data_IF_031861290763
#
_entry.id   IF_031861290763
#
_cell.length_a   1.000
_cell.length_b   1.000
_cell.length_c   1.000
_cell.angle_alpha   90.00
_cell.angle_beta   90.00
_cell.angle_gamma   90.00
#
_symmetry.space_group_name_H-M   'P 1'
#
loop_
_entity.id
_entity.type
_entity.pdbx_description
1 polymer ?
#
# COMPACT_ATOMS: atom_id res chain seq x y z
N UNK A 1 30.29 -3.27 -8.32
CA UNK A 1 29.43 -4.30 -8.04
C UNK A 1 28.66 -4.20 -7.33
N UNK A 2 27.36 -4.54 -8.35
CA UNK A 2 25.90 -4.28 -8.62
C UNK A 2 25.24 -4.66 -6.88
N UNK A 3 25.06 -4.37 -6.11
CA UNK A 3 24.65 -4.78 -4.56
C UNK A 3 23.23 -5.00 -5.05
N UNK A 4 22.49 -6.22 -4.69
CA UNK A 4 20.89 -6.47 -4.54
C UNK A 4 20.68 -6.71 -3.12
N UNK A 5 19.50 -6.62 -2.84
CA UNK A 5 18.62 -7.25 -1.56
C UNK A 5 17.41 -7.85 -2.15
N UNK A 6 16.89 -8.62 -0.71
CA UNK A 6 15.74 -9.32 -0.92
C UNK A 6 14.55 -8.79 -0.06
N UNK A 7 13.27 -8.46 -0.19
CA UNK A 7 12.36 -8.44 1.00
C UNK A 7 11.12 -9.27 0.99
N UNK A 8 10.78 -9.52 2.18
CA UNK A 8 9.19 -9.97 2.17
C UNK A 8 8.27 -9.10 2.65
N UNK A 9 6.96 -9.26 1.92
CA UNK A 9 5.83 -8.06 2.31
C UNK A 9 4.96 -8.58 2.16
N UNK A 10 3.91 -9.05 3.53
CA UNK A 10 2.70 -10.07 3.17
C UNK A 10 2.92 -11.31 2.73
N UNK A 11 4.22 -11.98 3.08
CA UNK A 11 4.64 -13.45 1.97
C UNK A 11 4.98 -13.14 0.52
N UNK A 12 5.14 -12.31 0.35
CA UNK A 12 5.62 -11.95 -1.31
C UNK A 12 6.75 -11.14 -1.26
N UNK A 13 8.03 -12.55 -1.97
CA UNK A 13 9.38 -11.85 -1.90
C UNK A 13 9.09 -11.20 -3.35
N UNK A 14 10.32 -9.73 -2.84
CA UNK A 14 10.62 -9.06 -4.17
C UNK A 14 12.12 -9.24 -4.01
N UNK A 15 12.73 -8.77 -5.03
CA UNK A 15 14.57 -7.68 -5.39
C UNK A 15 14.30 -6.61 -5.44
N UNK A 16 15.47 -5.77 -5.06
CA UNK A 16 15.57 -4.30 -5.73
C UNK A 16 17.00 -4.46 -5.80
N UNK A 17 17.36 -3.84 -6.94
CA UNK A 17 18.89 -3.65 -7.50
C UNK A 17 19.52 -2.71 -7.88
N UNK A 18 20.54 -2.03 -7.37
CA UNK A 18 21.42 -0.74 -7.95
C UNK A 18 22.54 -0.88 -8.94
N UNK A 19 22.51 0.26 -9.75
CA UNK A 19 23.83 0.88 -10.57
C UNK A 19 24.94 0.72 -9.44
N UNK A 20 26.35 0.60 -9.70
CA UNK A 20 27.44 1.04 -8.90
C UNK A 20 27.27 1.93 -8.22
N UNK A 21 27.33 3.46 -8.89
CA UNK A 21 26.79 5.13 -8.42
C UNK A 21 25.92 5.01 -7.68
N UNK A 22 24.48 4.22 -7.55
CA UNK A 22 23.34 4.34 -6.59
C UNK A 22 23.68 3.32 -5.42
N UNK A 23 24.25 2.47 -5.35
CA UNK A 23 24.53 1.24 -4.24
C UNK A 23 24.64 1.88 -2.83
N UNK A 24 25.27 2.53 -2.42
CA UNK A 24 25.52 3.36 -1.28
C UNK A 24 24.46 4.14 -0.86
N UNK A 25 24.02 5.12 -1.57
CA UNK A 25 22.68 6.08 -1.59
C UNK A 25 21.21 5.23 -1.21
N UNK A 26 21.02 3.88 -2.18
CA UNK A 26 19.97 3.05 -2.19
C UNK A 26 19.84 1.93 -0.69
N UNK A 27 20.88 1.54 -0.43
CA UNK A 27 21.30 0.30 0.74
C UNK A 27 21.02 1.22 2.52
N UNK A 28 22.06 2.28 2.16
CA UNK A 28 22.57 3.10 3.11
C UNK A 28 21.66 4.07 3.94
N UNK A 29 20.87 4.62 2.81
CA UNK A 29 20.38 5.73 3.30
C UNK A 29 18.32 5.88 2.93
N UNK A 30 18.09 5.20 1.89
CA UNK A 30 17.03 4.84 1.47
C UNK A 30 16.13 4.15 2.24
N UNK A 31 16.83 2.73 2.43
CA UNK A 31 16.22 1.67 2.87
C UNK A 31 15.81 1.17 4.04
N UNK A 32 15.65 2.08 4.99
CA UNK A 32 15.50 2.11 6.29
C UNK A 32 13.64 1.66 6.69
N UNK A 33 12.72 1.99 6.21
CA UNK A 33 11.29 1.47 5.71
C UNK A 33 11.21 0.47 5.39
N UNK A 34 12.56 -0.61 4.88
CA UNK A 34 12.27 -2.10 4.64
C UNK A 34 13.07 -2.88 5.39
N UNK A 35 13.92 -2.78 6.39
CA UNK A 35 14.80 -3.29 6.98
C UNK A 35 14.03 -4.35 8.04
N UNK A 36 12.74 -4.22 8.37
CA UNK A 36 12.13 -5.46 9.04
C UNK A 36 11.34 -6.24 8.01
N UNK A 37 11.44 -5.94 7.16
CA UNK A 37 11.54 -7.02 5.76
C UNK A 37 12.35 -7.70 5.21
N UNK A 38 13.13 -7.25 5.50
CA UNK A 38 14.45 -7.82 4.68
C UNK A 38 14.72 -9.30 4.97
N UNK A 39 14.88 -10.17 3.81
CA UNK A 39 15.46 -11.33 3.98
C UNK A 39 16.42 -12.03 3.47
N UNK A 40 16.69 -13.32 3.52
CA UNK A 40 18.08 -13.69 2.36
C UNK A 40 18.24 -13.28 1.52
N UNK A 41 19.06 -13.96 0.14
CA UNK A 41 19.20 -13.76 -1.23
C UNK A 41 18.30 -14.65 -1.44
N UNK A 42 17.23 -14.70 -2.53
CA UNK A 42 16.34 -15.57 -3.08
C UNK A 42 16.67 -15.29 -4.93
N UNK A 43 16.59 -16.78 -5.52
CA UNK A 43 16.65 -16.39 -6.50
C UNK A 43 15.42 -15.74 -7.50
N UNK A 44 15.60 -14.89 -8.62
CA UNK A 44 14.77 -14.21 -9.25
C UNK A 44 13.21 -14.72 -9.74
N UNK A 45 13.37 -16.46 -9.83
CA UNK A 45 12.14 -17.04 -10.43
C UNK A 45 11.34 -16.95 -9.11
N UNK A 46 11.73 -16.93 -7.96
CA UNK A 46 11.05 -17.01 -6.54
C UNK A 46 10.41 -15.61 -6.69
N UNK A 47 11.00 -14.46 -6.88
CA UNK A 47 10.19 -13.15 -6.47
C UNK A 47 9.48 -12.48 -7.40
N UNK A 48 8.21 -12.14 -6.39
CA UNK A 48 7.08 -11.35 -7.45
C UNK A 48 7.46 -10.46 -8.22
N UNK A 49 8.53 -9.93 -8.10
CA UNK A 49 8.98 -8.68 -8.95
C UNK A 49 10.95 -8.59 -8.57
N UNK A 50 11.73 -8.37 -9.86
CA UNK A 50 12.55 -7.30 -9.84
C UNK A 50 12.66 -6.69 -10.36
N UNK A 51 13.45 -5.30 -9.44
CA UNK A 51 13.77 -3.94 -9.49
C UNK A 51 14.72 -3.50 -9.94
N UNK A 52 15.24 -3.35 -11.15
CA UNK A 52 16.95 -2.76 -10.97
C UNK A 52 16.51 -0.85 -10.84
N UNK A 53 17.39 -0.23 -10.18
CA UNK A 53 17.36 1.05 -10.04
C UNK A 53 18.64 2.00 -10.23
N UNK A 54 18.78 2.56 -11.87
CA UNK A 54 19.54 3.48 -12.30
C UNK A 54 19.75 4.80 -12.52
N UNK A 55 20.67 5.61 -12.36
CA UNK A 55 20.81 6.89 -13.25
C UNK A 55 20.47 7.03 -14.66
N UNK A 56 19.72 7.61 -14.94
CA UNK A 56 19.85 8.28 -16.40
C UNK A 56 18.71 9.20 -16.62
N UNK A 57 18.52 9.46 -17.86
CA UNK A 57 17.19 10.39 -18.88
C UNK A 57 16.12 9.62 -18.58
N UNK A 58 15.07 10.40 -18.26
CA UNK A 58 13.54 9.82 -18.59
C UNK A 58 13.01 9.51 -19.99
N UNK A 59 12.54 7.99 -20.26
CA UNK A 59 12.63 8.11 -21.47
C UNK A 59 11.17 8.67 -21.94
N UNK A 60 11.24 8.56 -23.26
CA UNK A 60 9.95 9.15 -23.79
C UNK A 60 8.81 7.83 -23.61
N UNK A 61 7.73 8.39 -23.87
CA UNK A 61 6.77 7.82 -23.53
C UNK A 61 5.04 8.08 -23.83
N UNK A 62 3.99 7.65 -23.81
CA UNK A 62 2.55 8.09 -24.13
C UNK A 62 2.10 8.19 -23.26
N UNK A 63 1.34 9.39 -22.94
CA UNK A 63 0.90 9.31 -21.30
C UNK A 63 -0.53 8.87 -22.00
N UNK A 64 -0.96 8.39 -21.05
CA UNK A 64 -2.80 7.15 -20.80
C UNK A 64 -3.62 8.15 -19.82
N UNK A 65 -2.83 8.26 -18.60
CA UNK A 65 -3.54 8.32 -17.84
C UNK A 65 -2.73 9.78 -16.63
N UNK A 66 -3.51 10.11 -15.70
CA UNK A 66 -2.86 11.10 -14.67
C UNK A 66 -3.80 11.09 -13.07
N UNK A 67 -2.82 10.90 -12.20
CA UNK A 67 -3.32 11.02 -10.93
C UNK A 67 -2.59 11.94 -10.39
N UNK A 68 -3.33 12.36 -9.74
CA UNK A 68 -2.86 13.88 -8.68
C UNK A 68 -3.73 13.74 -7.65
N UNK A 69 -2.52 13.33 -6.23
CA UNK A 69 -3.26 13.12 -4.71
C UNK A 69 -2.10 14.34 -4.19
N UNK A 70 -2.89 14.97 -3.36
CA UNK A 70 -1.63 16.37 -2.37
C UNK A 70 -0.84 16.58 -2.92
N UNK A 71 -0.38 17.00 -4.59
CA UNK A 71 0.83 17.45 -4.71
C UNK A 71 2.05 16.40 -5.58
N UNK A 72 1.57 14.77 -4.96
CA UNK A 72 1.92 13.76 -5.62
C UNK A 72 1.23 13.19 -7.24
N UNK A 73 2.33 12.86 -8.09
CA UNK A 73 1.75 13.34 -9.54
C UNK A 73 2.17 11.90 -9.73
N UNK A 74 1.32 10.54 -10.74
CA UNK A 74 1.59 9.61 -11.30
C UNK A 74 1.02 9.72 -12.49
N UNK A 75 1.95 9.91 -13.29
CA UNK A 75 1.51 10.07 -14.45
C UNK A 75 1.70 8.07 -15.51
N UNK A 76 0.62 7.91 -15.98
CA UNK A 76 0.56 6.14 -16.33
C UNK A 76 1.05 6.06 -17.78
N UNK A 77 1.45 5.28 -18.80
CA UNK A 77 1.78 5.21 -19.87
C UNK A 77 2.48 4.38 -20.48
N UNK A 78 2.76 3.72 -21.63
CA UNK A 78 3.15 3.46 -22.69
C UNK A 78 4.31 3.83 -23.57
N UNK A 79 5.17 2.64 -23.06
CA UNK A 79 6.77 2.31 -24.34
C UNK A 79 6.55 1.24 -25.36
N UNK A 80 5.87 1.16 -26.45
CA UNK A 80 5.87 -0.39 -27.01
C UNK A 80 5.27 -1.42 -26.20
N UNK A 81 5.42 -2.35 -25.90
CA UNK A 81 4.39 -3.26 -24.94
C UNK A 81 5.01 -3.24 -23.34
N UNK A 82 5.68 -2.45 -22.85
CA UNK A 82 5.86 -1.81 -21.55
C UNK A 82 5.15 -0.75 -21.04
N UNK A 83 4.53 -1.07 -19.66
CA UNK A 83 3.73 -0.09 -18.68
C UNK A 83 4.92 0.78 -18.15
N UNK A 84 4.99 2.08 -18.40
CA UNK A 84 5.44 3.20 -17.62
C UNK A 84 4.33 3.94 -16.34
N UNK A 85 5.33 4.33 -15.40
CA UNK A 85 4.71 5.27 -14.44
C UNK A 85 6.08 6.29 -14.37
N UNK A 86 5.47 7.40 -14.43
CA UNK A 86 6.52 8.67 -13.88
C UNK A 86 6.04 9.38 -12.83
N UNK A 87 6.91 9.11 -11.64
CA UNK A 87 6.52 9.69 -10.32
C UNK A 87 7.17 11.13 -9.81
N UNK A 88 6.24 12.38 -10.03
CA UNK A 88 6.52 13.55 -9.78
C UNK A 88 6.18 14.12 -8.39
N UNK A 89 6.43 14.90 -7.76
CA UNK A 89 6.53 15.75 -6.60
C UNK A 89 6.68 17.08 -7.08
N UNK A 90 5.44 17.86 -6.47
CA UNK A 90 5.23 19.37 -6.63
C UNK A 90 5.70 19.54 -8.04
N UNK A 91 4.94 18.41 -9.38
CA UNK A 91 5.32 18.69 -10.50
C UNK A 91 6.81 18.72 -10.94
N UNK A 92 7.90 17.99 -10.15
CA UNK A 92 9.55 17.51 -10.27
C UNK A 92 9.23 16.44 -10.29
N UNK A 93 9.75 15.67 -11.94
CA UNK A 93 9.81 14.21 -12.08
C UNK A 93 11.05 14.32 -10.95
N UNK A 94 10.87 12.67 -10.46
CA UNK A 94 11.42 12.20 -9.41
C UNK A 94 12.65 10.88 -9.92
N UNK A 95 10.96 10.08 -10.44
CA UNK A 95 11.48 8.97 -10.94
C UNK A 95 10.65 8.04 -12.32
N UNK A 96 11.36 7.68 -13.25
CA UNK A 96 10.11 7.04 -14.18
C UNK A 96 10.81 5.25 -13.69
N UNK A 97 9.24 4.63 -13.91
CA UNK A 97 9.45 3.07 -13.46
C UNK A 97 8.64 2.67 -15.21
N UNK A 98 9.74 1.69 -15.46
CA UNK A 98 9.45 1.01 -17.11
C UNK A 98 9.21 -0.19 -16.48
N UNK A 99 8.05 -0.87 -16.96
CA UNK A 99 8.03 -2.53 -16.38
C UNK A 99 7.68 -3.02 -17.71
N UNK A 100 8.13 -4.26 -17.47
CA UNK A 100 7.71 -5.52 -18.55
C UNK A 100 5.96 -5.88 -18.64
N UNK A 101 5.67 -6.42 -19.39
CA UNK A 101 4.33 -6.61 -19.01
C UNK A 101 3.46 -7.42 -18.20
N UNK A 102 4.34 -8.21 -17.81
CA UNK A 102 4.45 -9.32 -16.81
C UNK A 102 4.36 -8.65 -15.18
N UNK A 103 4.83 -7.44 -15.08
CA UNK A 103 4.89 -7.05 -13.99
C UNK A 103 6.38 -7.89 -13.40
N UNK A 104 6.83 -8.35 -13.36
CA UNK A 104 7.98 -9.62 -13.12
C UNK A 104 9.32 -9.00 -12.81
N UNK A 105 9.39 -7.99 -13.97
CA UNK A 105 10.78 -6.55 -13.76
C UNK A 105 10.78 -5.83 -14.23
N UNK A 106 11.18 -4.59 -13.55
CA UNK A 106 11.05 -3.39 -13.82
C UNK A 106 12.27 -2.30 -13.62
N UNK A 107 12.68 -1.50 -14.23
CA UNK A 107 13.46 -0.16 -14.04
C UNK A 107 13.49 0.89 -13.46
N UNK A 108 13.39 1.15 -12.36
CA UNK A 108 13.50 2.54 -11.97
C UNK A 108 14.80 3.53 -12.47
N UNK A 109 14.51 4.40 -13.22
CA UNK A 109 15.46 5.27 -13.99
C UNK A 109 14.92 6.81 -13.27
N UNK A 110 16.38 7.12 -12.30
CA UNK A 110 15.95 8.27 -12.03
C UNK A 110 16.93 9.30 -12.54
N UNK A 111 16.60 10.42 -11.92
CA UNK A 111 17.70 11.70 -12.37
C UNK A 111 19.22 11.99 -11.37
N UNK A 112 20.19 12.28 -12.33
CA UNK A 112 21.28 12.53 -11.55
C UNK A 112 21.04 13.10 -10.35
N UNK A 113 21.96 13.36 -9.39
CA UNK A 113 22.64 14.22 -8.35
C UNK A 113 20.94 15.53 -7.61
N UNK A 114 20.18 13.77 -7.41
CA UNK A 114 18.67 14.25 -6.68
C UNK A 114 18.94 14.25 -4.98
N UNK A 115 18.31 14.97 -4.59
CA UNK A 115 18.18 15.52 -3.18
C UNK A 115 17.73 14.02 -2.29
N UNK A 116 18.66 13.48 -1.68
CA UNK A 116 17.50 12.10 -1.17
C UNK A 116 16.57 11.97 -0.81
N UNK A 117 15.71 12.68 -0.69
CA UNK A 117 14.47 12.98 0.10
C UNK A 117 13.60 12.35 -1.34
N UNK A 118 14.00 13.51 -2.56
CA UNK A 118 13.19 12.63 -3.68
C UNK A 118 13.79 11.75 -4.26
N UNK A 119 14.70 11.54 -4.15
CA UNK A 119 15.36 10.19 -4.46
C UNK A 119 14.93 8.94 -3.66
N UNK A 120 14.57 9.30 -2.27
CA UNK A 120 13.62 8.02 -1.56
C UNK A 120 11.76 8.27 -1.52
N UNK A 121 11.52 9.62 -2.27
CA UNK A 121 10.12 9.51 -2.59
C UNK A 121 10.06 8.43 -4.20
N UNK A 122 11.07 8.62 -5.05
CA UNK A 122 11.13 7.68 -6.02
C UNK A 122 11.04 6.04 -5.76
N UNK A 123 12.04 5.84 -5.10
CA UNK A 123 12.43 5.01 -5.29
C UNK A 123 10.90 3.99 -3.93
N UNK A 124 10.55 4.40 -2.81
CA UNK A 124 9.63 4.04 -2.57
C UNK A 124 8.08 3.91 -3.45
N UNK A 125 7.82 4.97 -3.93
CA UNK A 125 6.54 5.05 -5.16
C UNK A 125 6.45 3.40 -6.02
N UNK A 126 8.02 3.36 -6.65
CA UNK A 126 7.92 2.80 -7.81
C UNK A 126 7.99 1.03 -6.59
N UNK A 127 8.32 1.14 -5.57
CA UNK A 127 8.45 -0.56 -5.09
C UNK A 127 6.99 -0.77 -4.68
N UNK A 128 6.25 0.53 -4.16
CA UNK A 128 5.23 0.17 -3.32
C UNK A 128 3.66 0.09 -4.94
N UNK A 129 3.61 0.76 -6.19
CA UNK A 129 2.84 0.47 -7.29
C UNK A 129 3.67 -0.45 -8.23
N UNK A 130 4.77 -1.06 -8.19
CA UNK A 130 4.91 -2.43 -8.64
C UNK A 130 4.21 -3.44 -7.77
N UNK A 131 4.83 -3.55 -6.25
CA UNK A 131 3.66 -4.54 -5.31
C UNK A 131 2.37 -4.30 -5.47
N UNK A 132 2.04 -3.44 -5.62
CA UNK A 132 0.45 -3.26 -5.82
C UNK A 132 -0.11 -4.18 -7.04
N UNK A 133 0.23 -3.78 -8.36
CA UNK A 133 0.10 -4.61 -9.82
C UNK A 133 0.30 -5.51 -9.57
N UNK A 134 1.73 -6.32 -9.36
CA UNK A 134 2.41 -7.52 -9.45
C UNK A 134 1.31 -8.52 -8.17
N UNK A 135 1.37 -8.08 -7.38
CA UNK A 135 0.83 -9.38 -6.26
C UNK A 135 -1.05 -8.91 -6.57
N UNK A 136 -1.76 -8.32 -7.41
CA UNK A 136 -3.09 -7.82 -7.38
C UNK A 136 -3.92 -9.52 -8.27
N UNK A 137 -3.26 -10.83 -8.74
CA UNK A 137 -3.23 -11.48 -8.78
C UNK A 137 -3.74 -12.58 -7.91
N UNK A 138 -2.89 -12.24 -6.73
CA UNK A 138 -2.51 -13.39 -5.61
C UNK A 138 -3.23 -13.10 -4.53
N UNK A 139 -4.45 -13.04 -4.56
CA UNK A 139 -5.56 -12.54 -3.22
C UNK A 139 -4.95 -11.84 -2.74
N UNK A 140 -4.23 -10.64 -2.78
CA UNK A 140 -3.48 -9.20 -2.25
C UNK A 140 -3.91 -8.04 -2.67
N UNK A 141 -4.29 -7.27 -1.99
CA UNK A 141 -4.94 -6.05 -1.93
C UNK A 141 -3.81 -5.12 -1.22
N UNK A 142 -3.16 -4.18 -1.57
CA UNK A 142 -2.73 -2.58 -0.74
C UNK A 142 -3.91 -1.78 -0.40
N UNK A 143 -4.51 -1.01 0.88
CA UNK A 143 -5.11 -0.46 0.94
C UNK A 143 -4.50 0.49 1.40
N UNK A 144 -5.36 2.00 0.86
CA UNK A 144 -5.10 3.55 1.55
C UNK A 144 -5.92 3.58 2.84
N UNK A 145 -5.25 3.52 3.98
CA UNK A 145 -5.80 2.67 5.34
C UNK A 145 -4.88 2.93 6.30
N UNK A 146 -5.79 3.43 7.82
CA UNK A 146 -4.77 3.36 8.66
C UNK A 146 -5.23 1.93 9.63
N UNK A 147 -4.21 1.12 10.08
CA UNK A 147 -4.87 0.00 11.14
C UNK A 147 -4.24 -0.30 12.45
N UNK A 148 -4.93 -0.37 13.19
CA UNK A 148 -4.87 -0.38 14.77
C UNK A 148 -4.97 -2.47 14.58
N UNK A 149 -4.40 -2.99 15.74
CA UNK A 149 -4.39 -4.38 15.98
C UNK A 149 -4.97 -4.59 17.86
N UNK A 150 -5.72 -5.08 17.83
CA UNK A 150 -6.55 -5.08 19.32
C UNK A 150 -7.13 -6.84 19.33
N UNK A 151 -6.63 -6.93 20.63
CA UNK A 151 -7.20 -8.31 20.55
C UNK A 151 -6.67 -9.57 19.41
N UNK A 152 -5.64 -9.78 18.90
CA UNK A 152 -5.31 -10.36 18.03
C UNK A 152 -5.71 -10.31 16.49
N UNK A 153 -6.57 -9.56 16.22
CA UNK A 153 -7.25 -9.42 15.22
C UNK A 153 -6.56 -7.16 14.71
N UNK A 154 -6.46 -7.10 13.57
CA UNK A 154 -6.35 -5.66 12.97
C UNK A 154 -7.85 -5.62 12.20
N UNK A 155 -7.78 -3.76 12.47
CA UNK A 155 -8.77 -3.23 12.12
C UNK A 155 -8.76 -1.75 11.55
N UNK A 156 -9.41 -2.08 9.66
CA UNK A 156 -8.63 -0.85 8.79
C UNK A 156 -9.86 0.01 9.11
N UNK A 157 -9.16 1.35 9.50
CA UNK A 157 -9.56 2.25 9.22
C UNK A 157 -9.56 3.23 7.37
N UNK A 158 -10.78 3.14 7.00
CA UNK A 158 -11.22 3.37 5.59
C UNK A 158 -11.75 4.89 5.75
N UNK A 159 -11.40 5.28 3.96
CA UNK A 159 -11.65 6.86 4.05
C UNK A 159 -10.81 7.61 2.87
N UNK A 160 -11.60 8.68 1.87
CA UNK A 160 -11.08 9.35 1.16
C UNK A 160 -10.21 10.33 1.57
N UNK A 161 -9.01 10.81 1.48
CA UNK A 161 -7.84 11.57 2.35
C UNK A 161 -8.64 12.47 3.07
N UNK A 162 -7.87 12.89 3.87
CA UNK A 162 -8.56 14.09 4.84
C UNK A 162 -9.72 13.49 5.58
N UNK A 163 -10.40 12.66 5.68
CA UNK A 163 -11.67 12.12 6.50
C UNK A 163 -11.17 11.50 8.19
N UNK A 164 -9.73 11.85 8.12
CA UNK A 164 -9.08 11.31 9.43
C UNK A 164 -8.87 9.71 9.57
N UNK A 165 -8.62 9.03 9.02
CA UNK A 165 -7.88 7.49 9.01
C UNK A 165 -6.82 7.42 10.49
N UNK A 166 -5.80 8.13 9.91
CA UNK A 166 -4.91 8.08 11.29
C UNK A 166 -5.00 9.19 12.45
N UNK A 167 -6.30 10.13 12.10
CA UNK A 167 -7.00 10.62 13.88
C UNK A 167 -7.75 9.47 14.52
N UNK A 168 -8.38 8.66 13.83
CA UNK A 168 -9.04 7.79 14.26
C UNK A 168 -8.34 6.24 15.13
N UNK A 169 -7.44 6.28 14.44
CA UNK A 169 -6.43 5.36 14.79
C UNK A 169 -6.01 6.01 16.19
N UNK A 170 -5.23 6.95 16.34
CA UNK A 170 -4.65 7.70 17.22
C UNK A 170 -5.64 7.82 18.55
N UNK A 171 -6.97 7.88 18.57
CA UNK A 171 -8.11 8.10 19.40
C UNK A 171 -8.03 6.27 19.99
N UNK A 172 -7.78 5.29 19.13
CA UNK A 172 -7.64 3.97 19.55
C UNK A 172 -6.89 3.80 20.42
N UNK A 173 -5.49 4.60 20.53
CA UNK A 173 -4.36 3.78 21.24
C UNK A 173 -4.57 4.65 21.93
N UNK A 174 -5.13 5.74 22.20
CA UNK A 174 -5.11 6.75 23.39
C UNK A 174 -6.30 6.29 24.16
N UNK A 175 -7.68 5.87 23.91
CA UNK A 175 -8.59 5.12 24.46
C UNK A 175 -8.71 4.16 24.98
N UNK A 176 -8.60 3.20 24.22
CA UNK A 176 -8.63 1.93 24.36
C UNK A 176 -7.04 0.88 24.42
N UNK A 177 -7.24 0.85 25.73
CA UNK A 177 -5.94 -0.30 26.30
C UNK A 177 -5.10 -1.80 25.72
N UNK A 178 -4.63 -1.85 25.29
CA UNK A 178 -4.21 -2.74 24.34
C UNK A 178 -4.36 -2.55 23.04
N UNK A 179 -4.34 -1.59 22.29
CA UNK A 179 -4.35 -1.17 20.98
C UNK A 179 -3.23 -1.03 20.98
N UNK A 180 -2.19 -1.24 19.62
CA UNK A 180 -1.32 -0.66 18.89
C UNK A 180 -1.26 -0.37 17.62
N UNK A 181 -0.13 0.51 16.95
CA UNK A 181 -0.67 0.85 15.46
C UNK A 181 0.06 -0.44 14.47
N UNK A 182 -0.40 -0.39 13.79
CA UNK A 182 0.09 -1.52 12.57
C UNK A 182 0.86 -1.07 11.13
N UNK A 183 -0.19 -0.04 10.73
CA UNK A 183 0.26 0.69 9.84
C UNK A 183 -0.84 1.76 9.37
N UNK A 184 -0.10 2.90 8.75
CA UNK A 184 -0.33 4.36 8.88
C UNK A 184 -0.60 4.80 7.29
N UNK A 185 -0.97 4.05 6.19
CA UNK A 185 -1.19 4.48 5.09
C UNK A 185 -1.51 3.26 3.94
N UNK A 186 -0.72 2.33 4.30
CA UNK A 186 -0.62 1.59 3.05
C UNK A 186 -0.58 0.33 3.05
N UNK A 187 -1.17 -0.34 4.40
CA UNK A 187 -1.38 -1.74 4.72
C UNK A 187 -1.93 -2.92 3.85
N UNK A 188 -1.32 -4.44 3.44
CA UNK A 188 -1.60 -5.51 3.18
C UNK A 188 -2.54 -6.05 3.90
N UNK A 189 -3.39 -6.18 2.51
CA UNK A 189 -4.67 -7.83 3.10
C UNK A 189 -4.55 -8.63 2.22
N UNK A 190 -3.92 -9.85 2.76
CA UNK A 190 -4.16 -11.11 2.17
C UNK A 190 -5.44 -12.09 2.13
N UNK A 191 -5.91 -12.86 1.00
CA UNK A 191 -7.33 -14.03 1.52
C UNK A 191 -6.33 -15.58 1.17
N UNK A 192 -6.52 -16.47 2.20
CA UNK A 192 -6.06 -17.32 1.98
C UNK A 192 -7.39 -18.42 2.05
N UNK A 193 -6.98 -19.69 2.05
CA UNK A 193 -8.06 -21.17 1.77
C UNK A 193 -8.75 -20.65 2.81
N UNK A 194 -10.37 -21.12 2.58
CA UNK A 194 -11.45 -20.96 3.81
C UNK A 194 -11.94 -19.45 3.76
N UNK A 195 -11.55 -18.89 2.97
CA UNK A 195 -11.33 -17.40 3.34
C UNK A 195 -10.79 -16.38 4.44
N UNK A 196 -10.19 -17.07 4.87
CA UNK A 196 -9.39 -16.73 5.69
C UNK A 196 -8.33 -15.27 5.46
N UNK A 197 -8.97 -14.12 6.36
CA UNK A 197 -8.47 -12.62 6.06
C UNK A 197 -7.60 -12.58 7.15
N UNK A 198 -6.20 -11.96 6.42
CA UNK A 198 -5.18 -11.32 7.37
C UNK A 198 -4.49 -10.15 6.64
N UNK A 199 -4.22 -8.79 7.85
CA UNK A 199 -3.82 -7.47 7.27
C UNK A 199 -2.18 -7.73 8.20
N UNK A 200 -1.48 -7.21 7.30
CA UNK A 200 -0.19 -6.80 7.71
C UNK A 200 0.24 -5.82 7.89
N UNK A 201 1.04 -5.04 8.56
CA UNK A 201 1.87 -4.21 8.21
C UNK A 201 2.87 -4.06 7.18
N UNK A 202 3.33 -3.42 6.35
CA UNK A 202 3.77 -2.39 5.35
C UNK A 202 5.38 -1.47 5.58
N UNK A 203 5.83 -1.90 4.49
CA UNK A 203 6.81 -1.08 4.19
C UNK A 203 6.63 0.56 3.89
N UNK A 204 5.14 0.80 3.57
CA UNK A 204 4.53 1.69 2.58
C UNK A 204 3.80 2.59 4.14
N UNK A 205 3.95 3.90 4.67
CA UNK A 205 3.56 4.31 5.87
C UNK A 205 3.23 5.54 5.67
N UNK A 206 2.38 6.61 6.13
CA UNK A 206 2.09 7.61 5.89
C UNK A 206 3.19 8.73 6.70
N UNK A 207 2.35 9.90 7.22
CA UNK A 207 2.96 10.93 8.03
C UNK A 207 3.86 10.26 9.21
N UNK A 208 2.93 9.02 9.84
CA UNK A 208 3.11 7.94 10.92
C UNK A 208 4.51 7.08 10.50
N UNK A 209 6.24 7.25 10.70
CA UNK A 209 6.63 5.95 10.27
C UNK A 209 6.26 5.26 11.27
N UNK A 210 5.80 4.09 10.81
CA UNK A 210 5.53 2.45 11.28
C UNK A 210 5.40 1.46 10.29
N UNK A 211 6.94 0.59 10.62
CA UNK A 211 7.29 -0.38 9.78
C UNK A 211 7.13 -1.29 9.99
N UNK A 212 5.78 -2.39 10.54
CA UNK A 212 6.12 -3.28 11.36
C UNK A 212 6.02 -4.48 10.39
N UNK A 213 7.06 -5.22 10.32
CA UNK A 213 6.38 -6.82 9.95
C UNK A 213 6.02 -7.71 10.96
N UNK A 214 4.31 -7.58 10.80
CA UNK A 214 3.65 -8.31 12.31
C UNK A 214 2.58 -8.22 10.79
N UNK A 215 1.61 -9.58 11.33
CA UNK A 215 0.03 -9.80 11.34
C UNK A 215 -0.88 -10.21 11.68
N UNK A 216 -2.11 -10.07 11.68
CA UNK A 216 -3.04 -10.12 12.39
C UNK A 216 -4.40 -10.98 11.40
N UNK A 217 -5.09 -11.82 12.40
CA UNK A 217 -6.33 -12.07 11.75
C UNK A 217 -7.20 -10.52 10.93
N UNK A 218 -7.92 -10.33 10.20
CA UNK A 218 -8.21 -9.64 9.71
C UNK A 218 -10.01 -9.41 10.62
N UNK A 219 -10.32 -8.57 11.35
CA UNK A 219 -11.31 -8.09 12.52
C UNK A 219 -12.18 -7.59 11.60
N UNK A 220 -12.09 -6.41 10.65
CA UNK A 220 -12.96 -6.14 9.96
C UNK A 220 -12.16 -4.73 9.67
N UNK A 221 -13.26 -3.87 8.89
CA UNK A 221 -13.28 -2.69 8.02
C UNK A 221 -14.13 -2.03 8.63
N UNK A 222 -13.69 -0.13 8.65
CA UNK A 222 -14.55 0.60 9.46
C UNK A 222 -14.14 2.01 8.04
N UNK A 223 -15.40 1.94 7.48
CA UNK A 223 -15.52 3.04 6.30
C UNK A 223 -15.43 4.20 7.21
N UNK A 224 -14.69 5.81 7.15
CA UNK A 224 -14.98 6.90 7.95
C UNK A 224 -15.94 7.97 7.49
N UNK A 225 -16.79 8.50 7.72
CA UNK A 225 -17.10 10.28 7.56
C UNK A 225 -17.30 10.92 8.86
N UNK A 226 -17.03 12.22 8.07
CA UNK A 226 -16.98 13.00 9.40
C UNK A 226 -18.63 13.63 9.33
N UNK A 227 -19.56 13.29 10.80
CA UNK A 227 -20.27 13.55 10.79
C UNK A 227 -21.04 14.96 12.58
N UNK A 228 -22.00 15.25 12.56
CA UNK A 228 -22.00 16.48 13.58
C UNK A 228 -22.22 14.80 15.02
N UNK A 229 -22.28 13.62 14.80
CA UNK A 229 -22.43 12.51 15.77
C UNK A 229 -21.74 11.49 15.10
N UNK A 230 -22.07 10.06 16.61
CA UNK A 230 -21.26 8.91 16.39
C UNK A 230 -22.58 8.09 15.87
N UNK A 231 -21.97 7.20 14.71
CA UNK A 231 -23.12 6.51 14.20
C UNK A 231 -22.52 5.29 13.52
N UNK A 232 -22.65 4.17 13.75
CA UNK A 232 -21.75 3.01 13.12
C UNK A 232 -22.97 1.69 12.62
N UNK A 233 -22.77 1.61 11.52
CA UNK A 233 -24.12 0.65 10.48
C UNK A 233 -23.09 -0.07 10.16
N UNK A 234 -23.56 -1.76 9.92
CA UNK A 234 -23.46 -2.75 9.24
C UNK A 234 -23.59 -2.56 7.77
N UNK A 235 -22.30 -2.42 6.86
CA UNK A 235 -22.69 -2.98 5.34
C UNK A 235 -22.68 -4.42 5.28
N UNK A 236 -22.95 -4.34 4.10
CA UNK A 236 -23.12 -5.78 3.36
C UNK A 236 -23.37 -5.80 2.04
N UNK A 237 -23.26 -6.98 1.26
CA UNK A 237 -23.37 -6.87 0.03
C UNK A 237 -22.85 -6.30 -0.80
N UNK A 238 -23.38 -5.58 -1.50
CA UNK A 238 -23.28 -4.45 -2.59
C UNK A 238 -22.66 -3.21 -1.77
N UNK A 239 -22.99 -2.79 -1.05
CA UNK A 239 -22.65 -1.51 0.31
C UNK A 239 -21.18 -2.02 0.42
N UNK A 240 -20.93 -3.05 1.14
CA UNK A 240 -19.74 -3.41 1.76
C UNK A 240 -18.57 -3.38 0.60
N UNK A 241 -18.69 -4.00 -0.61
CA UNK A 241 -18.41 -4.01 -1.95
C UNK A 241 -17.72 -2.69 -2.14
N UNK A 242 -18.99 -1.50 -2.09
CA UNK A 242 -18.50 -0.09 -2.94
C UNK A 242 -17.78 0.29 -1.73
N UNK A 243 -18.23 0.08 -0.37
CA UNK A 243 -17.03 0.80 0.91
C UNK A 243 -15.41 0.53 0.34
N UNK A 244 -14.99 -0.61 0.22
CA UNK A 244 -13.54 -1.24 -0.22
C UNK A 244 -13.18 -1.01 -1.53
N UNK A 245 -13.77 -0.71 -2.51
CA UNK A 245 -13.00 -0.29 -3.97
C UNK A 245 -11.83 0.24 -3.61
N UNK A 246 -12.71 1.61 -3.87
CA UNK A 246 -12.23 3.07 -4.07
C UNK A 246 -10.61 3.21 -2.80
N UNK A 247 -10.68 2.37 -1.86
CA UNK A 247 -9.58 2.17 -0.78
C UNK A 247 -8.12 0.88 -1.28
N UNK A 248 -8.13 0.62 -2.34
CA UNK A 248 -7.18 -0.39 -2.77
C UNK A 248 -6.58 0.35 -4.19
N UNK A 249 -5.09 0.19 -4.08
CA UNK A 249 -4.51 0.75 -5.30
C UNK A 249 -4.50 -0.27 -6.12
N UNK A 250 -4.29 0.17 -8.00
CA UNK A 250 -4.58 -0.80 -8.49
C UNK A 250 -5.17 -0.06 -10.06
N UNK A 251 -4.21 -1.06 -11.29
CA UNK A 251 -4.46 -0.03 -12.75
C UNK A 251 -5.72 -0.94 -13.29
N UNK A 252 -6.49 -0.23 -12.80
CA UNK A 252 -7.87 -1.10 -12.91
C UNK A 252 -8.62 -1.39 -14.70
N UNK A 253 -7.54 -0.57 -15.39
CA UNK A 253 -8.08 -0.68 -16.60
C UNK A 253 -7.08 -1.86 -17.24
N UNK A 254 -6.67 -2.38 -16.86
CA UNK A 254 -6.03 -3.10 -17.16
C UNK A 254 -6.74 -4.73 -17.01
N UNK A 255 -7.24 -5.30 -17.81
CA UNK A 255 -7.63 -6.75 -17.20
C UNK A 255 -7.49 -7.62 -16.32
N UNK A 256 -6.43 -8.15 -16.51
CA UNK A 256 -5.63 -9.24 -15.41
C UNK A 256 -5.33 -8.78 -14.01
N UNK A 257 -5.23 -7.13 -13.99
CA UNK A 257 -5.10 -6.90 -12.69
C UNK A 257 -6.75 -6.34 -11.89
N UNK A 258 -7.27 -5.85 -12.96
CA UNK A 258 -8.92 -5.89 -12.47
C UNK A 258 -9.88 -6.96 -12.19
N UNK A 259 -9.62 -8.03 -12.75
CA UNK A 259 -10.12 -9.32 -12.86
C UNK A 259 -9.31 -9.77 -11.04
N UNK A 260 -8.08 -9.62 -10.89
CA UNK A 260 -7.80 -10.33 -9.70
C UNK A 260 -7.96 -9.34 -8.51
N UNK A 261 -8.15 -8.18 -8.49
CA UNK A 261 -8.68 -7.09 -7.83
C UNK A 261 -10.37 -7.58 -7.25
N UNK A 262 -11.03 -6.94 -8.14
CA UNK A 262 -12.41 -7.78 -8.23
C UNK A 262 -12.67 -8.88 -7.34
N UNK A 263 -11.78 -10.07 -7.70
CA UNK A 263 -12.12 -11.05 -7.00
C UNK A 263 -11.54 -11.33 -5.18
N UNK A 264 -10.81 -10.28 -5.42
CA UNK A 264 -9.93 -10.12 -3.73
C UNK A 264 -11.29 -9.19 -3.33
N UNK A 265 -11.40 -8.14 -3.83
CA UNK A 265 -12.42 -7.42 -3.27
C UNK A 265 -13.67 -7.95 -2.91
N UNK A 266 -14.48 -8.75 -3.68
CA UNK A 266 -15.35 -9.54 -3.50
C UNK A 266 -15.48 -10.97 -2.14
N UNK A 267 -14.12 -10.97 -2.07
CA UNK A 267 -13.91 -12.03 -1.45
C UNK A 267 -13.89 -11.30 0.14
N UNK A 268 -13.48 -10.22 -0.01
CA UNK A 268 -13.51 -9.83 1.69
C UNK A 268 -14.29 -9.06 1.71
N UNK A 269 -15.70 -8.88 0.64
CA UNK A 269 -16.81 -7.84 1.39
C UNK A 269 -17.77 -9.01 1.57
N UNK A 270 -17.50 -9.92 1.28
CA UNK A 270 -18.81 -11.57 1.79
C UNK A 270 -18.07 -11.93 2.87
N UNK A 271 -16.75 -12.11 3.16
CA UNK A 271 -16.44 -12.72 4.30
C UNK A 271 -15.92 -11.72 5.75
N UNK A 272 -15.85 -10.86 5.45
CA UNK A 272 -15.16 -9.79 6.60
C UNK A 272 -16.18 -8.51 6.68
N UNK A 273 -16.23 -8.42 8.05
CA UNK A 273 -16.03 -7.53 8.98
C UNK A 273 -16.46 -5.89 8.13
N UNK A 274 -17.44 -5.42 7.28
CA UNK A 274 -17.50 -4.12 6.95
C UNK A 274 -18.34 -3.20 7.54
N UNK A 275 -17.97 -2.02 8.07
CA UNK A 275 -18.83 -1.11 8.83
C UNK A 275 -18.75 0.28 8.07
N UNK A 276 -19.83 1.10 8.44
CA UNK A 276 -19.74 2.62 8.27
C UNK A 276 -19.66 3.42 9.67
N UNK A 277 -19.06 4.25 9.77
CA UNK A 277 -18.94 5.33 11.13
C UNK A 277 -18.91 6.57 10.49
N UNK A 278 -19.95 7.00 10.57
CA UNK A 278 -19.92 8.93 11.14
C UNK A 278 -19.86 9.09 12.45
N UNK A 279 -18.75 10.11 12.17
CA UNK A 279 -18.43 10.33 13.80
C UNK A 279 -17.38 11.73 13.80
N UNK A 280 -17.38 11.86 15.17
CA UNK A 280 -16.79 13.58 15.81
C UNK A 280 -15.23 12.63 15.96
N UNK A 281 -14.18 13.27 15.84
CA UNK A 281 -13.00 12.88 16.37
C UNK A 281 -12.36 13.03 17.89
N UNK A 282 -13.41 12.12 18.44
CA UNK A 282 -13.55 12.07 19.79
C UNK A 282 -13.52 10.54 20.36
N UNK A 283 -13.16 10.74 21.89
CA UNK A 283 -13.27 9.02 22.53
C UNK A 283 -14.41 8.33 22.23
N UNK A 284 -15.76 8.87 22.51
CA UNK A 284 -16.69 8.29 21.95
C UNK A 284 -17.10 7.44 20.73
N UNK A 285 -16.38 7.99 19.70
CA UNK A 285 -16.56 7.36 17.96
C UNK A 285 -15.79 6.16 18.03
N UNK A 286 -14.22 6.48 19.23
CA UNK A 286 -13.39 5.37 19.45
C UNK A 286 -14.17 4.26 20.06
N UNK A 287 -15.01 4.23 21.23
CA UNK A 287 -15.73 3.60 22.14
C UNK A 287 -16.49 2.97 21.11
N UNK A 288 -17.90 3.67 20.72
CA UNK A 288 -18.99 3.22 19.88
C UNK A 288 -18.35 2.26 18.71
N UNK A 289 -16.98 2.72 17.86
CA UNK A 289 -16.47 1.65 16.97
C UNK A 289 -15.92 0.19 17.39
N UNK A 290 -15.22 0.55 18.54
CA UNK A 290 -14.56 -0.76 19.09
C UNK A 290 -15.66 -2.03 19.68
N UNK A 291 -16.92 -1.38 20.13
CA UNK A 291 -18.07 -1.82 20.72
C UNK A 291 -18.62 -2.56 19.55
N UNK A 292 -18.68 -1.98 18.19
CA UNK A 292 -19.05 -2.60 17.42
C UNK A 292 -18.63 -3.81 16.84
N UNK A 293 -17.38 -3.39 16.03
CA UNK A 293 -16.05 -4.30 15.54
C UNK A 293 -15.67 -5.40 16.30
N UNK A 294 -15.31 -5.17 17.65
CA UNK A 294 -14.49 -6.28 18.35
C UNK A 294 -15.89 -7.36 19.04
N UNK A 295 -16.13 -8.26 18.44
CA UNK A 295 -17.09 -9.84 19.23
C UNK A 295 -16.41 -10.21 20.04
#
# INVERSE_FOLDING_TARGET
MIQSACYKVAGHVFKVSASADLCDKLFSECMDNYEPFAVPAVHDSECLFVMDVECGDAPEYTEELRQDEEGQQILCGTIQDKSVFDFRLHFKMTGVLVCAKDYKTAKLIVPPDEPLSLFKFAVNNAMMVLYAIASASCNTALFHAAVVSYKDCGYLFLGKSGTGKSTHARLWLKHIAGTDLLNDDNPVVRIFEGNRAVVYGSPWSGKTPCYKNQEFALGGFVLLSQAPYNKIVRLRGVQAFAALVPCISGKRWERVIADGLHKTENALAMNVPVWHLECLPDEEAARVCKESVVL
#
